data_IF_211110763746
#
_entry.id   IF_211110763746
#
_cell.length_a   1.000
_cell.length_b   1.000
_cell.length_c   1.000
_cell.angle_alpha   90.00
_cell.angle_beta   90.00
_cell.angle_gamma   90.00
#
_symmetry.space_group_name_H-M   'P 1'
#
loop_
_entity.id
_entity.type
_entity.pdbx_description
1 polymer ?
#
# COMPACT_ATOMS: atom_id res chain seq x y z
N UNK A 1 -40.09 5.97 38.84
CA UNK A 1 -38.35 6.61 38.80
C UNK A 1 -37.73 5.95 39.54
N UNK A 2 -36.88 5.53 39.31
CA UNK A 2 -36.22 4.57 39.66
C UNK A 2 -34.69 4.65 38.89
N UNK A 3 -33.62 5.42 39.47
CA UNK A 3 -32.67 5.38 38.51
C UNK A 3 -31.19 4.47 39.37
N UNK A 4 -31.17 3.91 38.67
CA UNK A 4 -29.73 2.80 38.22
C UNK A 4 -28.49 3.09 37.74
N UNK A 5 -27.73 4.20 38.44
CA UNK A 5 -26.70 3.90 37.81
C UNK A 5 -25.85 2.85 37.87
N UNK A 6 -25.28 2.22 36.80
CA UNK A 6 -24.31 1.50 36.41
C UNK A 6 -23.03 1.24 36.14
N UNK A 7 -22.33 2.15 37.34
CA UNK A 7 -20.65 2.01 37.04
C UNK A 7 -20.49 1.32 36.76
N UNK A 8 -19.74 0.93 35.78
CA UNK A 8 -18.46 -0.08 35.64
C UNK A 8 -17.13 0.18 35.55
N UNK A 9 -16.46 -0.44 36.62
CA UNK A 9 -15.14 -0.19 37.07
C UNK A 9 -14.11 -1.23 36.11
N UNK A 10 -12.51 -0.79 35.55
CA UNK A 10 -11.91 -1.26 34.73
C UNK A 10 -11.45 -2.85 35.35
N UNK A 11 -10.84 -3.74 34.56
CA UNK A 11 -10.43 -4.84 34.97
C UNK A 11 -9.22 -4.99 33.94
N UNK A 12 -8.53 -4.56 34.57
CA UNK A 12 -6.78 -5.02 34.04
C UNK A 12 -6.51 -6.30 34.09
N UNK A 13 -5.16 -6.45 33.38
CA UNK A 13 -4.77 -7.94 33.25
C UNK A 13 -4.89 -8.92 32.51
N UNK A 14 -3.97 -10.43 32.11
CA UNK A 14 -2.83 -10.12 32.39
C UNK A 14 -2.28 -10.69 30.70
N UNK A 15 -1.15 -10.26 30.78
CA UNK A 15 -0.51 -10.58 29.70
C UNK A 15 0.31 -12.40 29.07
N UNK A 16 0.17 -13.17 28.68
CA UNK A 16 1.31 -14.10 28.76
C UNK A 16 2.89 -13.77 28.57
N UNK A 17 3.57 -14.51 29.26
CA UNK A 17 4.61 -14.46 29.31
C UNK A 17 5.34 -15.53 28.67
N UNK A 18 5.94 -15.51 27.38
CA UNK A 18 6.94 -16.48 26.69
C UNK A 18 8.48 -16.24 27.04
N UNK A 19 8.14 -16.80 27.62
CA UNK A 19 10.50 -17.22 28.12
C UNK A 19 11.36 -17.52 26.84
N UNK A 20 11.81 -16.71 26.18
CA UNK A 20 13.15 -16.73 25.59
C UNK A 20 14.15 -18.53 26.05
N UNK A 21 13.87 -19.25 25.34
CA UNK A 21 14.79 -20.40 24.67
C UNK A 21 15.57 -20.15 23.24
N UNK A 22 16.44 -18.80 23.44
CA UNK A 22 18.22 -20.02 23.03
C UNK A 22 18.43 -21.04 22.75
N UNK A 23 19.33 -21.02 21.43
CA UNK A 23 19.56 -22.13 20.87
C UNK A 23 18.65 -22.56 19.70
N UNK A 24 19.04 -21.84 18.44
CA UNK A 24 19.25 -22.55 17.10
C UNK A 24 19.74 -21.81 16.55
N UNK A 25 20.58 -21.55 16.09
CA UNK A 25 21.73 -20.95 14.83
C UNK A 25 21.45 -22.22 13.88
N UNK A 26 20.73 -22.25 13.24
CA UNK A 26 20.59 -23.41 11.98
C UNK A 26 21.14 -21.87 11.06
N UNK A 27 21.96 -22.19 10.44
CA UNK A 27 22.36 -21.22 8.74
C UNK A 27 22.33 -22.47 8.11
N UNK A 28 21.26 -22.17 7.41
CA UNK A 28 20.86 -23.21 5.86
C UNK A 28 21.07 -22.24 4.98
N UNK A 29 22.16 -22.67 4.07
CA UNK A 29 22.44 -21.93 3.09
C UNK A 29 21.74 -22.98 1.54
N UNK A 30 20.89 -22.25 0.74
CA UNK A 30 20.49 -23.50 0.03
C UNK A 30 21.07 -22.88 -1.24
N UNK A 31 21.85 -24.28 -1.99
CA UNK A 31 21.97 -24.35 -3.41
C UNK A 31 20.88 -25.14 -4.26
N UNK A 32 20.69 -23.70 -5.33
CA UNK A 32 20.52 -24.03 -6.86
C UNK A 32 19.49 -24.97 -7.16
N UNK A 33 18.61 -24.64 -7.92
CA UNK A 33 17.81 -25.47 -9.27
C UNK A 33 16.79 -24.06 -9.65
N UNK A 34 17.53 -23.01 -10.66
CA UNK A 34 17.14 -23.79 -12.39
C UNK A 34 15.83 -23.42 -12.66
N UNK A 35 16.17 -22.85 -14.10
CA UNK A 35 16.79 -22.09 -15.25
C UNK A 35 15.41 -21.20 -15.85
N UNK A 36 16.26 -20.46 -17.24
CA UNK A 36 15.37 -19.81 -18.05
C UNK A 36 14.42 -18.86 -18.36
N UNK A 37 14.54 -17.82 -18.00
CA UNK A 37 14.28 -16.20 -18.37
C UNK A 37 14.81 -15.69 -18.82
N UNK A 38 14.81 -15.50 -20.53
CA UNK A 38 15.40 -14.64 -21.26
C UNK A 38 16.12 -13.55 -21.01
N UNK A 39 17.59 -12.98 -21.22
CA UNK A 39 17.82 -11.70 -21.29
C UNK A 39 16.74 -10.64 -22.07
N UNK A 40 16.64 -10.04 -21.16
CA UNK A 40 15.86 -8.46 -21.21
C UNK A 40 16.49 -6.94 -20.65
N UNK A 41 18.11 -7.29 -21.44
CA UNK A 41 18.01 -5.71 -20.97
C UNK A 41 17.75 -4.53 -21.50
N UNK A 42 16.13 -3.80 -21.12
CA UNK A 42 16.60 -2.39 -21.60
C UNK A 42 17.46 -1.39 -21.54
N UNK A 43 17.87 -1.46 -21.88
CA UNK A 43 18.95 -0.18 -22.44
C UNK A 43 18.26 1.20 -21.78
N UNK A 44 19.19 1.97 -20.93
CA UNK A 44 18.72 3.28 -20.51
C UNK A 44 17.78 2.87 -18.98
N UNK A 45 18.20 2.67 -18.10
CA UNK A 45 16.79 2.48 -16.92
C UNK A 45 16.99 3.31 -15.77
N UNK A 46 15.66 3.91 -15.98
CA UNK A 46 15.77 4.92 -14.94
C UNK A 46 15.29 3.85 -13.94
N UNK A 47 15.81 4.19 -12.87
CA UNK A 47 15.42 2.86 -11.84
C UNK A 47 14.95 3.53 -10.58
N UNK A 48 14.79 4.97 -10.60
CA UNK A 48 13.85 5.42 -9.59
C UNK A 48 12.71 5.99 -9.89
N UNK A 49 11.91 6.86 -9.57
CA UNK A 49 10.93 7.58 -9.67
C UNK A 49 10.89 9.32 -8.14
N UNK A 50 10.67 10.08 -8.43
CA UNK A 50 10.50 11.42 -7.20
C UNK A 50 8.93 11.17 -7.01
N UNK A 51 8.28 10.39 -6.06
CA UNK A 51 6.96 10.36 -5.84
C UNK A 51 6.89 10.99 -4.66
N UNK A 52 6.23 12.09 -4.79
CA UNK A 52 5.44 12.79 -3.35
C UNK A 52 4.22 12.42 -3.10
N UNK A 53 3.68 12.34 -1.71
CA UNK A 53 2.72 11.56 -1.18
C UNK A 53 2.18 12.57 -0.44
N UNK A 54 0.86 13.35 -0.91
CA UNK A 54 0.04 13.88 0.45
C UNK A 54 -0.68 12.76 1.36
N UNK A 55 -0.41 12.99 2.62
CA UNK A 55 -1.19 12.02 3.86
C UNK A 55 -1.70 12.27 4.92
N UNK A 56 -3.21 13.16 4.99
CA UNK A 56 -3.42 13.53 6.52
C UNK A 56 -2.68 15.47 6.41
N UNK A 57 -2.57 15.80 5.29
CA UNK A 57 -2.24 17.20 5.17
C UNK A 57 -0.53 17.52 5.64
N UNK A 58 0.32 15.76 5.49
CA UNK A 58 1.43 15.90 5.85
C UNK A 58 2.17 15.45 3.98
N UNK A 59 2.61 16.16 3.31
CA UNK A 59 3.68 16.14 2.06
C UNK A 59 5.03 15.22 2.58
N UNK A 60 5.04 14.33 1.76
CA UNK A 60 6.62 13.22 2.15
C UNK A 60 6.86 12.97 0.58
N UNK A 61 7.89 13.07 0.63
CA UNK A 61 9.06 12.84 -0.67
C UNK A 61 9.83 11.51 -0.98
N UNK A 62 9.35 10.97 -1.15
CA UNK A 62 10.27 9.64 -1.62
C UNK A 62 10.79 9.30 -3.14
N UNK A 63 12.14 8.26 -2.62
CA UNK A 63 12.16 7.73 -3.91
C UNK A 63 11.95 6.14 -4.48
N UNK A 64 11.26 6.06 -5.48
CA UNK A 64 10.66 4.97 -5.15
C UNK A 64 10.90 4.12 -6.90
N UNK A 65 11.39 2.77 -6.55
CA UNK A 65 12.02 2.20 -7.76
C UNK A 65 10.86 1.99 -8.95
N UNK A 66 11.36 1.75 -9.94
CA UNK A 66 10.13 1.60 -11.23
C UNK A 66 9.63 -0.37 -10.96
N UNK A 67 10.38 -1.10 -10.54
CA UNK A 67 10.08 -2.42 -10.11
C UNK A 67 9.78 -2.44 -8.57
N UNK A 68 9.48 -1.42 -8.03
CA UNK A 68 8.73 -1.56 -6.54
C UNK A 68 7.36 -0.63 -6.36
N UNK A 69 5.97 -1.04 -5.86
CA UNK A 69 5.06 -0.58 -5.53
C UNK A 69 5.14 0.72 -4.55
N UNK A 70 4.46 1.89 -5.06
CA UNK A 70 4.55 2.96 -3.64
C UNK A 70 4.26 2.87 -2.59
N UNK A 71 3.05 1.99 -2.19
CA UNK A 71 3.10 1.57 -1.00
C UNK A 71 3.84 0.62 -0.21
N UNK A 72 5.09 -0.06 -0.78
CA UNK A 72 5.65 -0.44 -0.39
C UNK A 72 6.82 0.30 0.34
N UNK A 73 7.46 1.07 -0.52
CA UNK A 73 8.21 2.17 -0.45
C UNK A 73 7.65 3.31 0.55
N UNK A 74 6.34 3.32 0.74
CA UNK A 74 5.59 4.23 2.08
C UNK A 74 5.95 3.62 3.23
N UNK A 75 5.57 2.46 3.16
CA UNK A 75 5.85 1.96 4.94
C UNK A 75 6.71 1.78 4.97
N UNK A 76 8.13 1.44 4.33
CA UNK A 76 9.50 1.28 4.62
C UNK A 76 10.12 2.35 5.15
N UNK A 77 9.39 3.91 4.64
CA UNK A 77 9.77 5.50 4.51
C UNK A 77 9.07 5.36 6.62
N UNK A 78 8.39 4.76 6.62
CA UNK A 78 7.21 4.90 8.46
C UNK A 78 6.17 5.45 8.11
N UNK A 79 5.73 5.89 6.60
CA UNK A 79 4.56 6.41 6.31
C UNK A 79 3.31 5.38 6.20
N UNK A 80 2.31 5.84 7.12
CA UNK A 80 1.62 4.68 7.45
C UNK A 80 -0.09 5.34 7.02
N UNK A 81 0.27 4.60 5.68
CA UNK A 81 -1.15 4.85 4.92
C UNK A 81 -1.99 3.42 5.22
N UNK A 82 -3.72 3.73 5.08
CA UNK A 82 -4.36 2.80 4.87
C UNK A 82 -3.88 1.42 4.10
N UNK A 83 -4.06 0.55 4.46
CA UNK A 83 -3.99 -0.78 3.97
C UNK A 83 -4.20 -2.03 4.20
N UNK A 84 -5.11 -2.87 3.82
CA UNK A 84 -5.55 -4.18 4.02
C UNK A 84 -4.60 -5.44 3.31
N UNK A 85 -4.95 -5.79 2.42
CA UNK A 85 -4.65 -6.85 1.43
C UNK A 85 -3.57 -6.49 0.53
N UNK A 86 -2.95 -5.49 0.59
CA UNK A 86 -1.73 -5.34 -0.96
C UNK A 86 -1.63 -6.37 -1.78
N UNK A 87 -2.47 -6.37 -2.47
CA UNK A 87 -3.09 -7.50 -3.61
C UNK A 87 -4.05 -6.76 -4.83
N UNK A 88 -4.37 -5.57 -4.63
CA UNK A 88 -4.95 -4.37 -5.12
C UNK A 88 -6.28 -4.72 -5.46
N UNK A 89 -6.84 -5.27 -4.77
CA UNK A 89 -8.55 -5.99 -4.81
C UNK A 89 -9.51 -5.27 -3.71
N UNK A 90 -8.91 -4.76 -2.58
CA UNK A 90 -9.97 -4.67 -1.53
C UNK A 90 -10.12 -3.24 -1.14
N UNK A 91 -9.42 -2.36 -1.86
CA UNK A 91 -9.81 -0.75 -2.81
C UNK A 91 -9.41 0.18 -1.08
N UNK A 92 -9.18 -0.35 -0.07
CA UNK A 92 -7.99 0.43 1.55
C UNK A 92 -7.54 1.24 1.34
N UNK A 93 -6.76 1.35 0.21
CA UNK A 93 -5.54 2.17 0.07
C UNK A 93 -5.00 2.91 -1.29
N UNK A 94 -6.55 3.59 -1.48
CA UNK A 94 -7.02 4.42 -2.52
C UNK A 94 -6.12 5.92 -2.70
N UNK A 95 -5.58 6.31 -3.71
CA UNK A 95 -4.95 7.43 -3.78
C UNK A 95 -5.54 8.18 -5.25
N UNK A 96 -5.60 9.57 -5.17
CA UNK A 96 -5.79 10.43 -6.67
C UNK A 96 -4.18 10.84 -6.58
N UNK A 97 -3.84 10.49 -8.08
CA UNK A 97 -3.01 11.01 -8.83
C UNK A 97 -3.10 12.48 -9.26
N UNK A 98 -2.46 13.67 -8.61
CA UNK A 98 -2.61 14.90 -8.88
C UNK A 98 -1.66 15.50 -10.45
N UNK A 99 -0.79 14.24 -10.36
CA UNK A 99 0.37 14.48 -11.76
C UNK A 99 1.37 13.17 -11.88
N UNK A 100 1.60 13.01 -12.83
CA UNK A 100 2.64 11.87 -13.53
C UNK A 100 1.94 10.95 -14.31
N UNK A 101 2.62 9.55 -14.11
CA UNK A 101 2.02 8.37 -14.65
C UNK A 101 2.39 8.06 -13.47
N UNK A 102 1.01 6.53 -13.23
CA UNK A 102 1.57 5.07 -12.72
C UNK A 102 1.03 4.04 -13.61
N UNK A 103 1.53 3.08 -13.48
CA UNK A 103 1.01 1.24 -14.10
C UNK A 103 0.76 0.53 -12.89
N UNK A 104 -0.79 0.61 -13.02
CA UNK A 104 -1.23 0.01 -12.11
C UNK A 104 -2.28 -1.17 -12.50
N UNK A 105 -1.61 -2.06 -13.28
CA UNK A 105 -2.59 -3.31 -14.27
C UNK A 105 -2.89 -4.20 -13.23
N UNK A 106 -2.10 -4.53 -12.05
CA UNK A 106 -2.41 -5.45 -10.80
C UNK A 106 -3.59 -4.93 -10.45
N UNK A 107 -4.20 -4.16 -10.89
CA UNK A 107 -4.94 -3.20 -9.34
C UNK A 107 -6.76 -3.59 -10.24
N UNK A 108 -7.34 -4.11 -9.63
CA UNK A 108 -8.97 -4.10 -9.58
C UNK A 108 -9.88 -2.79 -9.40
N UNK A 109 -9.65 -2.01 -10.20
CA UNK A 109 -10.21 -1.05 -10.18
C UNK A 109 -11.13 -0.85 -11.61
N UNK A 110 -12.32 0.00 -11.42
CA UNK A 110 -13.03 0.25 -13.41
C UNK A 110 -12.36 1.21 -14.26
N UNK A 111 -12.33 1.08 -15.73
CA UNK A 111 -11.62 1.72 -15.90
C UNK A 111 -11.96 3.49 -16.23
N UNK A 112 -13.15 3.43 -16.03
CA UNK A 112 -13.28 5.11 -15.57
C UNK A 112 -13.07 5.51 -14.98
N UNK A 113 -12.35 4.84 -13.53
CA UNK A 113 -11.99 5.27 -12.19
C UNK A 113 -10.59 5.43 -12.29
N UNK A 114 -9.67 4.89 -13.07
CA UNK A 114 -8.40 4.73 -13.38
C UNK A 114 -8.48 6.06 -14.32
N UNK A 115 -9.12 6.17 -15.17
CA UNK A 115 -9.24 8.06 -15.92
C UNK A 115 -9.71 8.81 -15.13
N UNK A 116 -10.32 8.74 -14.18
CA UNK A 116 -10.24 9.72 -13.09
C UNK A 116 -8.98 10.55 -12.54
N UNK A 117 -8.35 9.54 -12.78
CA UNK A 117 -6.85 9.61 -12.09
C UNK A 117 -6.74 9.06 -10.45
N UNK A 118 -7.68 7.99 -10.50
CA UNK A 118 -7.46 7.40 -9.20
C UNK A 118 -6.98 6.08 -9.08
N UNK A 119 -6.50 5.79 -7.94
CA UNK A 119 -5.08 4.38 -8.17
C UNK A 119 -4.77 3.73 -6.95
N UNK A 120 -4.39 2.93 -6.60
CA UNK A 120 -4.49 2.02 -5.69
C UNK A 120 -3.01 1.80 -5.22
N UNK A 121 -2.87 2.36 -4.43
CA UNK A 121 -1.01 2.73 -3.88
C UNK A 121 -0.27 1.17 -3.64
N UNK A 122 -1.03 0.18 -3.18
CA UNK A 122 -0.32 -1.16 -3.33
C UNK A 122 -0.46 -1.73 -4.78
N UNK A 123 -0.91 -1.28 -5.86
CA UNK A 123 -0.86 -2.37 -7.34
C UNK A 123 -0.18 -1.11 -7.92
N UNK A 124 0.15 -0.10 -7.81
CA UNK A 124 0.96 1.55 -8.44
C UNK A 124 2.16 0.88 -8.20
N UNK A 125 2.90 1.17 -9.93
CA UNK A 125 4.34 1.10 -9.93
C UNK A 125 4.36 2.57 -10.46
N UNK A 126 5.25 3.30 -10.17
CA UNK A 126 5.86 4.82 -10.38
C UNK A 126 6.36 4.28 -12.19
N UNK A 127 5.94 4.98 -13.00
CA UNK A 127 6.73 5.37 -14.64
C UNK A 127 6.98 6.63 -14.78
N UNK A 128 6.45 7.73 -14.28
CA UNK A 128 7.35 8.96 -14.02
C UNK A 128 7.52 9.45 -12.79
N UNK A 129 7.89 10.76 -12.66
CA UNK A 129 7.47 10.98 -10.87
C UNK A 129 6.61 11.38 -11.11
N UNK A 130 6.26 11.37 -9.81
CA UNK A 130 4.24 11.20 -9.71
C UNK A 130 4.17 12.72 -8.26
N UNK A 131 2.92 13.22 -8.18
CA UNK A 131 2.57 13.47 -7.30
C UNK A 131 0.95 12.78 -7.01
N UNK A 132 1.21 11.98 -5.89
CA UNK A 132 0.04 11.58 -5.21
C UNK A 132 -1.04 12.01 -3.83
N UNK A 133 -2.12 11.92 -3.79
CA UNK A 133 -3.07 12.03 -2.96
C UNK A 133 -3.58 11.08 -1.95
N UNK A 134 -3.59 10.54 -0.69
CA UNK A 134 -4.21 9.88 -0.34
C UNK A 134 -5.47 10.15 0.05
N UNK A 135 -6.52 9.15 -0.32
CA UNK A 135 -7.83 9.74 -0.17
C UNK A 135 -8.69 8.56 0.83
N UNK A 136 -9.77 8.65 1.38
CA UNK A 136 -10.34 8.01 2.49
C UNK A 136 -11.09 6.86 1.28
N UNK A 137 -11.47 5.43 1.66
CA UNK A 137 -11.71 4.49 1.00
C UNK A 137 -12.98 5.00 0.75
N UNK A 138 -14.07 5.48 1.74
CA UNK A 138 -15.78 5.90 1.41
C UNK A 138 -15.56 6.75 -0.44
N UNK A 139 -14.73 7.73 -0.19
CA UNK A 139 -14.45 8.16 -1.27
C UNK A 139 -14.33 7.49 -2.90
N UNK A 140 -13.59 6.77 -2.82
CA UNK A 140 -13.21 5.62 -3.76
C UNK A 140 -14.24 5.14 -3.57
N UNK A 141 -14.55 4.34 -2.89
CA UNK A 141 -16.18 3.24 -3.22
C UNK A 141 -17.59 3.55 -3.57
N UNK A 142 -17.54 5.64 -3.62
CA UNK A 142 -18.87 5.93 -3.92
C UNK A 142 -18.54 6.24 -5.35
N UNK A 143 -17.02 6.32 -6.16
CA UNK A 143 -17.07 6.23 -7.54
C UNK A 143 -16.91 5.18 -8.16
N UNK A 144 -16.40 4.11 -7.22
CA UNK A 144 -16.11 3.08 -8.31
C UNK A 144 -17.90 2.17 -8.27
N UNK A 145 -19.00 2.58 -7.42
CA UNK A 145 -20.49 2.14 -7.53
C UNK A 145 -21.11 3.14 -8.94
N UNK A 146 -20.47 4.21 -8.78
CA UNK A 146 -20.77 5.10 -9.69
C UNK A 146 -20.85 4.58 -11.22
N UNK A 147 -19.94 4.53 -11.52
CA UNK A 147 -19.33 3.49 -12.45
C UNK A 147 -20.20 2.19 -12.72
N UNK A 148 -20.58 1.59 -12.15
CA UNK A 148 -20.64 -0.16 -12.21
C UNK A 148 -22.48 0.14 -12.39
N UNK A 149 -23.42 1.22 -12.12
CA UNK A 149 -24.70 1.21 -12.60
C UNK A 149 -25.38 1.61 -13.60
N UNK A 150 -24.53 1.86 -14.55
CA UNK A 150 -24.65 2.35 -16.30
C UNK A 150 -24.79 0.83 -17.20
#
# INVERSE_FOLDING_TARGET
MATLHFSWPPMAMKHPQWKRHSTFCFKVKPPGMGMIGKIRRPSSIIRSYKVVIEHEGSTTALEVDSDETILSKAIDSGLSVPHDCKLGVCMTCPAKLLSGSVDQSEGMLSDDVVESGYALLCASYPRSDCHIRTIPEDELLSLQLATAND
#
